data_IF_009303312843
#
_entry.id   IF_009303312843
#
_cell.length_a   1.000
_cell.length_b   1.000
_cell.length_c   1.000
_cell.angle_alpha   90.00
_cell.angle_beta   90.00
_cell.angle_gamma   90.00
#
_symmetry.space_group_name_H-M   'P 1'
#
loop_
_entity.id
_entity.type
_entity.pdbx_description
1 polymer ?
#
# COMPACT_ATOMS: atom_id res chain seq x y z
N UNK A 1 -13.77 -14.58 21.01
CA UNK A 1 -13.29 -13.67 21.13
C UNK A 1 -13.50 -12.23 19.97
N UNK A 2 -13.82 -11.19 19.87
CA UNK A 2 -13.61 -10.40 18.82
C UNK A 2 -12.47 -9.85 18.26
N UNK A 3 -12.19 -10.29 17.05
CA UNK A 3 -10.51 -9.98 16.69
C UNK A 3 -10.35 -8.76 16.58
N UNK A 4 -9.01 -8.79 17.16
CA UNK A 4 -8.59 -7.12 17.81
C UNK A 4 -8.27 -5.90 15.83
N UNK A 5 -9.80 -5.16 16.04
CA UNK A 5 -9.09 -4.05 14.80
C UNK A 5 -7.65 -3.46 14.81
N UNK A 6 -7.18 -3.98 13.41
CA UNK A 6 -5.72 -4.33 13.11
C UNK A 6 -5.61 -2.02 12.62
N UNK A 7 -5.23 -1.10 13.62
CA UNK A 7 -5.04 0.19 13.10
C UNK A 7 -4.04 0.74 13.07
N UNK A 8 -3.61 1.15 11.87
CA UNK A 8 -2.01 1.07 11.60
C UNK A 8 -1.93 2.45 10.80
N UNK A 9 -1.03 2.35 10.24
CA UNK A 9 -0.11 3.59 9.37
C UNK A 9 1.19 3.05 8.31
N UNK A 10 1.13 3.66 7.01
CA UNK A 10 2.28 3.74 6.17
C UNK A 10 3.54 4.55 6.28
N UNK A 11 4.23 4.27 6.81
CA UNK A 11 5.59 5.35 7.37
C UNK A 11 6.19 5.85 5.93
N UNK A 12 6.26 7.21 6.28
CA UNK A 12 7.27 7.42 4.88
C UNK A 12 8.43 7.96 5.01
N UNK A 13 8.83 7.77 6.08
CA UNK A 13 10.33 8.45 6.43
C UNK A 13 10.98 7.19 7.04
N UNK A 14 12.37 7.72 6.70
CA UNK A 14 13.45 6.58 7.48
C UNK A 14 13.61 6.60 8.96
N UNK A 15 13.03 7.80 9.53
CA UNK A 15 13.16 7.85 11.09
C UNK A 15 12.05 8.57 11.62
N UNK A 16 10.81 7.93 11.40
CA UNK A 16 9.74 8.58 12.13
C UNK A 16 9.98 8.37 13.46
N UNK A 17 9.29 9.42 14.31
CA UNK A 17 8.94 10.12 15.88
C UNK A 17 7.88 9.21 16.39
N UNK A 18 8.98 7.85 16.87
CA UNK A 18 8.27 6.32 17.68
C UNK A 18 7.61 7.04 18.77
N UNK A 19 8.17 8.17 19.06
CA UNK A 19 7.09 8.09 20.36
C UNK A 19 5.75 8.93 20.38
N UNK A 20 6.00 10.19 19.22
CA UNK A 20 4.68 10.38 18.70
C UNK A 20 4.06 9.28 17.41
N UNK A 21 4.12 8.40 17.13
CA UNK A 21 3.67 6.69 16.63
C UNK A 21 2.98 6.66 18.05
N UNK A 22 3.38 6.10 18.67
CA UNK A 22 3.01 5.38 20.25
C UNK A 22 1.84 6.14 20.93
N UNK A 23 1.93 7.84 21.48
CA UNK A 23 1.22 8.47 21.84
C UNK A 23 -0.60 8.35 20.38
N UNK A 24 -0.18 8.75 19.83
CA UNK A 24 -1.58 8.45 18.73
C UNK A 24 -2.31 7.00 18.98
N UNK A 25 -2.03 6.25 19.34
CA UNK A 25 -2.34 5.03 19.67
C UNK A 25 -2.35 3.83 18.97
N UNK A 26 -2.13 4.11 17.61
CA UNK A 26 -1.40 2.98 16.48
C UNK A 26 -0.68 2.20 16.89
N UNK A 27 -1.11 0.55 16.46
CA UNK A 27 -0.03 -1.28 16.85
C UNK A 27 0.49 -1.10 15.23
N UNK A 28 0.31 -1.15 14.13
CA UNK A 28 0.46 -1.50 13.38
C UNK A 28 0.87 -1.06 12.25
N UNK A 29 2.19 -1.19 11.52
CA UNK A 29 2.87 -0.12 10.41
C UNK A 29 2.74 -1.31 9.54
N UNK A 30 2.83 -0.86 8.11
CA UNK A 30 2.77 -1.32 6.83
C UNK A 30 4.05 -1.01 5.96
N UNK A 31 4.48 -1.98 6.09
CA UNK A 31 5.92 -2.39 5.62
C UNK A 31 6.21 -3.14 4.78
N UNK A 32 7.41 -3.73 4.04
CA UNK A 32 7.46 -4.48 2.93
C UNK A 32 8.91 -5.19 2.79
N UNK A 33 8.92 -6.21 2.39
CA UNK A 33 10.41 -6.97 1.58
C UNK A 33 10.18 -6.80 0.05
N UNK A 34 11.42 -6.07 -0.51
CA UNK A 34 11.43 -6.62 -2.02
C UNK A 34 11.80 -7.89 -1.91
N UNK A 35 12.17 -8.45 -3.36
CA UNK A 35 12.64 -9.67 -3.79
C UNK A 35 13.84 -10.33 -3.09
N UNK A 36 14.47 -11.29 -2.32
CA UNK A 36 15.28 -11.67 -1.38
C UNK A 36 16.45 -11.60 -2.09
N UNK A 37 16.43 -12.76 -3.39
CA UNK A 37 17.72 -12.89 -3.61
C UNK A 37 18.41 -12.08 -4.93
N UNK A 38 19.33 -12.05 -4.66
CA UNK A 38 20.22 -10.80 -5.69
C UNK A 38 20.73 -12.06 -7.07
N UNK A 39 20.72 -13.24 -6.63
CA UNK A 39 21.26 -14.52 -8.19
C UNK A 39 20.20 -15.63 -7.65
N UNK A 40 20.71 -16.70 -8.76
CA UNK A 40 20.05 -17.52 -8.71
C UNK A 40 21.07 -18.68 -7.65
N UNK A 41 21.96 -18.12 -7.07
CA UNK A 41 22.47 -18.93 -6.02
C UNK A 41 22.04 -18.84 -4.57
N UNK A 42 20.96 -17.73 -4.30
CA UNK A 42 20.53 -17.58 -3.39
C UNK A 42 21.31 -16.62 -2.18
N UNK A 43 21.92 -15.81 -2.61
CA UNK A 43 22.83 -14.94 -1.95
C UNK A 43 21.69 -13.71 -1.73
N UNK A 44 21.59 -13.38 -0.48
CA UNK A 44 20.38 -12.40 -0.03
C UNK A 44 20.74 -11.09 -0.68
N UNK A 45 19.61 -9.96 -1.26
CA UNK A 45 19.88 -8.87 -1.39
C UNK A 45 20.11 -7.80 -0.41
N UNK A 46 21.20 -6.73 -1.00
CA UNK A 46 21.06 -5.66 -0.18
C UNK A 46 20.01 -4.66 0.27
N UNK A 47 18.77 -4.88 -1.10
CA UNK A 47 17.75 -4.33 -0.94
C UNK A 47 16.81 -4.75 0.18
N UNK A 48 16.92 -6.36 0.34
CA UNK A 48 16.04 -7.35 1.67
C UNK A 48 16.83 -7.15 2.64
N UNK A 49 17.64 -7.17 2.79
CA UNK A 49 19.01 -7.07 4.11
C UNK A 49 18.16 -5.79 4.89
N UNK A 50 18.32 -4.46 4.12
CA UNK A 50 18.02 -3.18 4.72
C UNK A 50 16.69 -3.39 4.98
N UNK A 51 15.58 -3.72 3.95
CA UNK A 51 13.83 -4.01 4.76
C UNK A 51 14.19 -4.90 6.19
N UNK A 52 14.77 -5.79 6.29
CA UNK A 52 14.77 -6.42 7.16
C UNK A 52 15.12 -5.81 8.65
N UNK A 53 16.04 -4.98 8.26
CA UNK A 53 16.70 -3.80 9.11
C UNK A 53 15.66 -3.35 9.97
N UNK A 54 14.88 -2.64 8.50
CA UNK A 54 13.54 -1.20 9.16
C UNK A 54 12.32 -2.10 9.67
N UNK A 55 12.11 -3.16 8.94
CA UNK A 55 10.83 -3.92 9.95
C UNK A 55 11.49 -3.95 11.83
N UNK A 56 12.79 -4.89 12.03
CA UNK A 56 13.14 -5.00 12.91
C UNK A 56 13.16 -4.06 14.11
N UNK A 57 13.64 -2.73 13.39
CA UNK A 57 13.23 -1.49 13.91
C UNK A 57 11.74 -1.46 14.53
N UNK A 58 11.08 -0.93 13.72
CA UNK A 58 9.48 -1.45 13.89
C UNK A 58 9.13 -2.09 15.07
N UNK A 59 9.69 -3.56 14.99
CA UNK A 59 9.34 -4.31 15.68
C UNK A 59 9.18 -4.36 17.37
N UNK A 60 11.13 -3.54 17.23
CA UNK A 60 11.57 -3.38 18.45
C UNK A 60 10.99 -2.32 19.30
N UNK A 61 10.42 -1.36 18.67
CA UNK A 61 9.82 -0.35 19.17
C UNK A 61 8.30 -0.57 19.19
N UNK A 62 7.64 -1.83 18.68
CA UNK A 62 6.58 -2.88 19.76
C UNK A 62 5.43 -2.71 18.73
N UNK A 63 5.74 -2.45 16.83
CA UNK A 63 4.71 -2.19 16.19
C UNK A 63 4.52 -3.64 15.79
N UNK A 64 3.19 -3.96 15.19
CA UNK A 64 3.01 -5.63 14.42
C UNK A 64 2.86 -4.59 13.08
N UNK A 65 3.75 -5.69 12.29
CA UNK A 65 3.75 -5.36 10.65
C UNK A 65 2.55 -5.95 10.23
N UNK A 66 1.87 -5.32 9.07
CA UNK A 66 1.40 -5.46 7.82
C UNK A 66 2.26 -5.31 6.91
N UNK A 67 2.77 -6.83 6.60
CA UNK A 67 4.03 -6.82 5.27
C UNK A 67 3.62 -7.31 3.99
N UNK A 68 4.21 -6.13 3.18
CA UNK A 68 3.95 -6.46 1.53
C UNK A 68 5.16 -7.66 0.75
N UNK A 69 4.49 -8.16 0.61
CA UNK A 69 5.64 -8.95 -0.63
C UNK A 69 5.87 -8.05 -2.06
N UNK A 70 7.03 -8.21 -2.65
CA UNK A 70 7.41 -7.54 -3.76
C UNK A 70 5.78 -8.22 -5.05
N UNK A 71 5.70 -7.18 -5.58
CA UNK A 71 4.47 -7.20 -6.42
C UNK A 71 5.97 -7.33 -8.27
N UNK A 72 5.09 -7.57 -9.26
CA UNK A 72 6.23 -7.98 -10.49
C UNK A 72 6.59 -7.02 -10.93
N UNK A 73 5.59 -5.67 -10.99
CA UNK A 73 5.94 -4.41 -11.70
C UNK A 73 6.62 -3.29 -10.38
N UNK A 74 7.24 -2.68 -11.30
CA UNK A 74 8.07 -1.59 -9.94
C UNK A 74 8.05 -0.05 -11.35
N UNK A 75 7.85 0.99 -10.01
CA UNK A 75 8.13 2.43 -10.64
C UNK A 75 8.93 3.26 -10.48
N UNK A 76 9.09 4.09 -10.62
CA UNK A 76 10.58 5.09 -10.28
C UNK A 76 10.53 6.26 -11.41
N UNK A 77 10.89 7.29 -10.58
CA UNK A 77 11.42 8.60 -10.82
C UNK A 77 12.54 8.58 -11.41
N UNK A 78 13.31 8.86 -12.44
CA UNK A 78 14.47 8.99 -12.73
C UNK A 78 14.99 10.71 -13.09
N UNK A 79 15.48 11.04 -11.77
CA UNK A 79 15.65 12.59 -11.82
C UNK A 79 16.52 13.05 -13.39
N UNK A 80 17.83 12.30 -13.81
CA UNK A 80 18.81 12.61 -14.68
C UNK A 80 17.64 12.32 -15.90
N UNK A 81 16.89 11.86 -15.89
CA UNK A 81 16.61 11.71 -17.03
C UNK A 81 14.94 12.21 -17.55
N UNK A 82 14.46 12.83 -16.46
CA UNK A 82 13.26 13.79 -16.29
C UNK A 82 12.03 13.19 -16.18
N UNK A 83 12.08 11.47 -16.57
CA UNK A 83 10.83 10.92 -16.17
C UNK A 83 10.68 9.76 -15.66
N UNK A 84 9.74 8.85 -15.59
CA UNK A 84 8.88 7.99 -14.82
C UNK A 84 9.51 6.41 -15.61
N UNK A 85 10.08 5.53 -15.21
CA UNK A 85 10.61 4.26 -15.89
C UNK A 85 9.82 3.72 -14.96
N UNK A 86 9.39 2.37 -15.61
CA UNK A 86 8.18 1.38 -15.50
C UNK A 86 9.65 0.00 -15.66
N UNK A 87 9.69 -0.84 -14.37
CA UNK A 87 10.88 -1.99 -14.57
C UNK A 87 10.12 -3.37 -13.83
N UNK A 88 10.80 -4.49 -13.89
CA UNK A 88 10.49 -5.58 -13.41
C UNK A 88 10.78 -4.72 -11.72
N UNK A 89 9.74 -5.98 -10.85
CA UNK A 89 10.13 -5.65 -9.55
C UNK A 89 11.31 -6.59 -8.65
N UNK A 90 11.05 -7.59 -9.42
CA UNK A 90 11.72 -8.87 -9.52
C UNK A 90 13.18 -9.33 -10.28
N UNK A 91 13.48 -10.27 -10.05
CA UNK A 91 15.18 -10.15 -10.76
C UNK A 91 15.05 -10.64 -12.44
N UNK A 92 15.92 -10.07 -13.63
CA UNK A 92 15.74 -10.72 -14.58
C UNK A 92 16.21 -12.20 -14.88
N UNK A 93 17.00 -12.99 -14.05
CA UNK A 93 17.19 -14.18 -13.82
C UNK A 93 16.16 -15.14 -13.31
N UNK A 94 15.31 -14.51 -13.02
CA UNK A 94 13.90 -15.57 -13.40
C UNK A 94 13.47 -16.32 -14.57
N UNK A 95 13.84 -14.91 -15.28
CA UNK A 95 13.30 -15.40 -16.88
C UNK A 95 11.99 -14.97 -17.18
N UNK A 96 11.13 -15.36 -18.19
CA UNK A 96 10.37 -14.85 -18.75
C UNK A 96 8.81 -15.20 -17.54
N UNK A 97 7.85 -14.60 -17.53
CA UNK A 97 6.61 -14.62 -16.68
C UNK A 97 5.90 -15.61 -17.25
N UNK A 98 5.49 -15.61 -18.59
CA UNK A 98 4.88 -17.00 -18.91
C UNK A 98 5.68 -18.26 -18.52
N UNK A 99 6.74 -18.58 -18.32
CA UNK A 99 7.54 -19.81 -18.27
C UNK A 99 7.23 -20.30 -17.01
N UNK A 100 7.57 -21.64 -16.69
CA UNK A 100 7.12 -22.51 -15.52
C UNK A 100 8.19 -22.13 -14.60
N UNK A 101 9.57 -22.21 -14.75
CA UNK A 101 10.75 -21.88 -14.21
C UNK A 101 10.65 -20.24 -13.71
N UNK A 102 10.14 -19.56 -14.12
CA UNK A 102 9.86 -18.29 -13.58
C UNK A 102 8.69 -18.32 -12.08
N UNK A 103 7.60 -19.11 -12.25
CA UNK A 103 6.71 -18.93 -10.92
C UNK A 103 7.38 -20.00 -10.25
N UNK A 104 8.67 -21.17 -10.82
CA UNK A 104 8.72 -22.00 -9.59
C UNK A 104 9.82 -20.99 -8.98
N UNK A 105 10.95 -20.35 -9.33
CA UNK A 105 11.87 -19.77 -8.60
C UNK A 105 11.29 -18.63 -7.69
N UNK A 106 10.17 -18.05 -8.00
CA UNK A 106 8.74 -16.97 -7.41
C UNK A 106 8.80 -17.80 -6.31
N UNK A 107 8.07 -18.76 -6.11
CA UNK A 107 7.38 -19.66 -4.82
C UNK A 107 8.84 -19.74 -3.89
N UNK A 108 9.86 -20.06 -4.60
CA UNK A 108 10.62 -21.00 -3.59
C UNK A 108 11.24 -19.36 -2.98
N UNK A 109 11.28 -18.49 -3.20
CA UNK A 109 11.43 -17.19 -3.15
C UNK A 109 10.68 -16.58 -1.94
N UNK A 110 8.99 -17.01 -2.32
CA UNK A 110 8.23 -16.80 -1.46
C UNK A 110 8.30 -17.64 -0.13
N UNK A 111 8.83 -18.87 -0.18
CA UNK A 111 8.59 -20.12 0.51
C UNK A 111 10.16 -19.53 1.22
N UNK A 112 10.91 -19.08 0.83
CA UNK A 112 12.19 -18.30 1.57
C UNK A 112 11.95 -17.59 2.62
N UNK A 113 11.18 -16.86 2.26
CA UNK A 113 10.87 -15.22 3.05
C UNK A 113 9.59 -15.95 4.44
N UNK A 114 8.89 -16.83 3.92
CA UNK A 114 7.60 -17.46 4.96
C UNK A 114 8.44 -18.05 6.10
N UNK A 115 8.95 -18.48 5.75
CA UNK A 115 10.30 -19.18 7.01
C UNK A 115 11.19 -18.49 7.45
N UNK A 116 11.63 -17.70 6.72
CA UNK A 116 12.40 -16.64 7.81
C UNK A 116 11.91 -15.93 8.63
N UNK A 117 10.85 -15.27 8.02
CA UNK A 117 9.80 -14.65 8.66
C UNK A 117 9.23 -15.38 9.49
N UNK A 118 8.72 -16.31 9.71
CA UNK A 118 7.43 -17.39 10.26
C UNK A 118 7.39 -16.71 11.95
N UNK A 119 8.03 -16.23 12.55
CA UNK A 119 7.64 -16.22 14.33
C UNK A 119 8.00 -14.45 14.17
N UNK A 120 7.74 -13.72 13.00
CA UNK A 120 7.91 -12.24 12.97
C UNK A 120 6.62 -11.58 12.22
N UNK A 121 6.08 -12.62 11.58
CA UNK A 121 5.21 -11.59 10.46
C UNK A 121 4.00 -12.86 10.17
N UNK A 122 2.52 -12.22 10.40
CA UNK A 122 1.64 -13.30 10.19
C UNK A 122 0.76 -12.75 9.29
N UNK A 123 0.61 -11.54 8.92
CA UNK A 123 -0.25 -10.74 7.66
C UNK A 123 0.38 -10.42 6.74
N UNK A 124 0.60 -10.63 5.26
CA UNK A 124 0.49 -10.54 3.99
C UNK A 124 0.04 -9.62 2.98
N UNK A 125 0.75 -8.91 2.95
CA UNK A 125 0.01 -8.46 1.33
C UNK A 125 0.69 -8.46 0.32
N UNK A 126 0.31 -9.25 -0.75
CA UNK A 126 1.19 -9.57 -1.94
C UNK A 126 0.60 -8.68 -3.25
N UNK A 127 1.81 -8.42 -3.41
CA UNK A 127 2.34 -7.06 -4.03
C UNK A 127 1.40 -5.77 -4.08
N UNK A 128 1.45 -4.45 -4.91
CA UNK A 128 0.89 -3.39 -4.07
C UNK A 128 -0.27 -3.35 -5.65
N UNK A 129 -1.66 -2.44 -5.13
CA UNK A 129 -2.33 -2.54 -6.59
C UNK A 129 -2.53 -3.45 -7.88
N UNK A 130 -1.97 -4.52 -7.61
CA UNK A 130 -2.06 -5.61 -8.78
C UNK A 130 -3.13 -5.42 -9.87
N UNK A 131 -4.37 -4.76 -9.95
CA UNK A 131 -5.37 -4.63 -10.75
C UNK A 131 -5.04 -2.80 -10.75
N UNK A 132 -3.73 -2.16 -10.84
CA UNK A 132 -3.13 -1.03 -12.22
C UNK A 132 -2.49 -1.61 -12.65
N UNK A 133 -2.21 -1.54 -13.73
CA UNK A 133 -1.22 -2.30 -15.18
C UNK A 133 0.43 -1.40 -14.68
N UNK A 134 0.08 0.16 -13.60
CA UNK A 134 1.73 0.51 -13.32
C UNK A 134 2.49 -0.91 -12.52
N UNK A 135 1.90 -1.40 -11.22
CA UNK A 135 2.28 -1.92 -10.48
C UNK A 135 2.03 -3.66 -11.22
N UNK A 136 1.66 -4.11 -12.11
CA UNK A 136 2.00 -5.24 -12.48
C UNK A 136 2.63 -5.01 -13.82
N UNK A 137 2.48 -4.71 -14.46
CA UNK A 137 3.19 -4.31 -15.94
C UNK A 137 5.02 -4.31 -15.70
N UNK A 138 5.77 -4.97 -16.49
CA UNK A 138 5.16 -5.28 -17.82
C UNK A 138 4.80 -7.03 -18.00
N UNK A 139 3.98 -7.29 -16.70
CA UNK A 139 3.89 -8.49 -17.48
C UNK A 139 2.10 -8.81 -17.69
N UNK A 140 1.16 -9.82 -18.05
CA UNK A 140 0.09 -10.12 -18.67
C UNK A 140 -0.84 -10.31 -17.65
N UNK A 141 -2.45 -9.99 -17.74
CA UNK A 141 -3.16 -9.96 -16.98
C UNK A 141 -2.95 -11.81 -15.81
N UNK A 142 -2.70 -12.58 -17.41
CA UNK A 142 -2.18 -14.20 -16.37
C UNK A 142 -1.40 -13.91 -15.87
N UNK A 143 -0.13 -13.83 -16.26
CA UNK A 143 1.44 -13.86 -15.81
C UNK A 143 0.97 -12.70 -14.01
N UNK A 144 0.46 -12.09 -13.98
CA UNK A 144 0.01 -11.03 -12.93
C UNK A 144 -0.87 -12.01 -11.63
N UNK A 145 -1.55 -12.88 -12.37
CA UNK A 145 -2.61 -14.20 -11.42
C UNK A 145 -1.76 -15.06 -11.21
N UNK A 146 -0.84 -15.63 -11.70
CA UNK A 146 0.18 -16.67 -11.92
C UNK A 146 1.12 -16.23 -10.60
N UNK A 147 1.66 -14.79 -10.54
CA UNK A 147 2.30 -14.21 -9.50
C UNK A 147 2.25 -13.99 -8.52
N UNK A 148 0.80 -13.64 -8.25
CA UNK A 148 -0.29 -13.54 -6.93
C UNK A 148 -0.14 -15.04 -6.76
N UNK A 149 -0.64 -15.81 -7.17
CA UNK A 149 -0.90 -17.29 -6.17
C UNK A 149 0.28 -18.29 -6.00
N UNK A 150 0.82 -17.76 -6.72
CA UNK A 150 2.58 -18.14 -6.34
C UNK A 150 3.22 -17.49 -5.30
N UNK A 151 3.14 -16.35 -5.10
CA UNK A 151 3.66 -16.00 -3.87
C UNK A 151 2.94 -15.86 -2.88
N UNK A 152 1.57 -15.86 -2.70
CA UNK A 152 0.98 -16.49 -1.23
C UNK A 152 0.94 -17.82 -1.41
N UNK A 153 0.89 -19.09 -2.39
CA UNK A 153 1.69 -20.65 -1.98
C UNK A 153 2.43 -20.26 -1.35
N UNK A 154 3.66 -19.92 -1.89
CA UNK A 154 5.13 -20.11 -1.62
C UNK A 154 5.14 -19.22 0.19
N UNK A 155 4.64 -18.59 0.79
CA UNK A 155 4.62 -18.31 1.75
C UNK A 155 3.89 -18.75 2.99
N UNK A 156 2.86 -19.31 2.28
CA UNK A 156 2.01 -20.69 3.29
C UNK A 156 2.46 -22.06 3.36
N UNK A 157 3.35 -22.00 2.27
CA UNK A 157 3.40 -23.63 2.19
C UNK A 157 5.10 -23.52 3.00
N UNK A 158 6.01 -22.50 3.90
CA UNK A 158 6.47 -22.81 4.84
C UNK A 158 5.74 -21.80 6.34
N UNK A 159 5.29 -20.91 6.14
CA UNK A 159 4.44 -20.45 7.26
C UNK A 159 3.05 -20.73 6.91
N UNK A 160 2.47 -21.95 7.52
CA UNK A 160 0.83 -21.88 7.37
C UNK A 160 -0.01 -21.67 7.81
N UNK A 161 0.72 -20.36 9.15
CA UNK A 161 -0.29 -19.56 10.25
C UNK A 161 -0.59 -18.16 9.46
N UNK A 162 0.45 -18.36 8.52
CA UNK A 162 0.59 -16.59 7.38
C UNK A 162 -1.27 -16.25 6.72
N UNK A 163 -1.55 -15.31 6.69
CA UNK A 163 -2.87 -14.86 6.45
C UNK A 163 -2.17 -13.28 4.99
N UNK A 164 -2.66 -14.03 4.29
CA UNK A 164 -2.48 -13.50 2.72
C UNK A 164 -3.14 -12.78 2.10
N UNK A 165 -3.07 -11.26 1.41
CA UNK A 165 -4.34 -11.11 0.87
C UNK A 165 -3.61 -10.20 -0.19
N UNK A 166 -4.36 -9.35 -0.93
CA UNK A 166 -3.61 -8.31 -1.86
C UNK A 166 -4.36 -7.22 -1.32
N UNK A 167 -3.81 -5.81 -1.99
CA UNK A 167 -4.58 -4.83 -1.81
C UNK A 167 -5.61 -4.18 -3.89
N UNK A 168 -6.41 -3.72 -3.51
CA UNK A 168 -6.78 -3.49 -4.88
C UNK A 168 -7.23 -1.57 -4.68
N UNK A 169 -6.45 -1.24 -5.37
CA UNK A 169 -6.36 0.26 -6.13
C UNK A 169 -7.94 0.68 -6.54
N UNK A 170 -8.52 0.18 -7.21
CA UNK A 170 -10.14 0.63 -7.23
C UNK A 170 -10.81 -0.39 -8.03
N UNK A 171 -12.32 -0.60 -7.85
CA UNK A 171 -12.77 -1.38 -8.14
C UNK A 171 -13.06 -1.38 -9.75
N UNK A 172 -11.94 -1.96 -10.87
CA UNK A 172 -12.58 -2.09 -12.50
C UNK A 172 -12.86 -3.55 -12.68
N UNK A 173 -12.73 -3.38 -14.13
CA UNK A 173 -12.91 -4.63 -15.00
C UNK A 173 -11.86 -6.06 -14.45
N UNK A 174 -10.96 -5.51 -14.46
CA UNK A 174 -9.84 -6.26 -13.91
C UNK A 174 -9.78 -6.52 -12.77
N UNK A 175 -9.79 -5.81 -11.90
CA UNK A 175 -9.87 -5.87 -10.36
C UNK A 175 -11.12 -7.08 -10.08
N UNK A 176 -12.46 -7.14 -10.75
CA UNK A 176 -13.42 -7.71 -10.55
C UNK A 176 -12.77 -9.37 -11.10
N UNK A 177 -12.20 -9.61 -11.88
CA UNK A 177 -11.57 -10.87 -12.96
C UNK A 177 -10.56 -11.22 -11.92
N UNK A 178 -9.71 -10.44 -11.31
CA UNK A 178 -8.86 -11.25 -10.31
C UNK A 178 -9.75 -11.58 -9.01
N UNK A 179 -10.77 -10.87 -8.77
CA UNK A 179 -11.83 -11.21 -7.30
C UNK A 179 -12.30 -12.61 -7.46
N UNK A 180 -12.62 -12.74 -9.04
CA UNK A 180 -13.25 -14.36 -9.13
C UNK A 180 -11.94 -15.61 -9.28
N UNK A 181 -10.75 -14.85 -10.47
CA UNK A 181 -10.30 -15.58 -10.45
C UNK A 181 -8.84 -16.43 -9.48
N UNK A 182 -8.80 -15.75 -8.16
CA UNK A 182 -8.16 -16.01 -6.92
C UNK A 182 -8.51 -16.14 -5.62
N UNK A 183 -9.73 -15.34 -5.91
CA UNK A 183 -11.16 -15.73 -4.46
C UNK A 183 -11.92 -17.04 -4.22
N UNK A 184 -12.81 -16.20 -5.50
CA UNK A 184 -13.81 -17.27 -5.61
C UNK A 184 -13.23 -18.74 -6.17
N UNK A 185 -12.36 -19.19 -5.57
CA UNK A 185 -11.87 -20.72 -6.21
C UNK A 185 -11.56 -21.52 -4.77
N UNK A 186 -11.71 -23.09 -5.30
CA UNK A 186 -11.36 -23.25 -4.18
C UNK A 186 -10.24 -23.26 -3.57
N UNK A 187 -9.45 -23.54 -2.56
CA UNK A 187 -8.54 -23.91 -1.69
C UNK A 187 -7.74 -22.93 -2.24
N UNK A 188 -8.50 -21.00 -2.22
CA UNK A 188 -8.00 -19.77 -2.17
C UNK A 188 -6.93 -19.86 -1.45
N UNK A 189 -5.60 -19.18 -1.56
CA UNK A 189 -4.37 -18.81 -0.54
C UNK A 189 -4.91 -17.61 0.35
N UNK A 190 -5.39 -16.70 0.20
CA UNK A 190 -6.05 -15.37 0.27
C UNK A 190 -7.05 -15.53 1.27
N UNK A 191 -6.56 -15.40 2.68
CA UNK A 191 -7.48 -15.41 4.08
C UNK A 191 -8.20 -13.80 4.09
N UNK A 192 -7.91 -12.61 3.12
CA UNK A 192 -8.50 -11.27 3.36
C UNK A 192 -8.36 -10.82 2.18
N UNK A 193 -9.15 -9.73 1.96
CA UNK A 193 -9.09 -8.71 0.82
C UNK A 193 -8.48 -7.47 1.07
N UNK A 194 -7.44 -7.04 0.51
CA UNK A 194 -7.75 -5.60 0.71
C UNK A 194 -7.50 -4.80 -0.61
N UNK A 195 -7.51 -3.11 0.16
CA UNK A 195 -8.59 -1.60 -0.79
C UNK A 195 -7.79 -0.48 -0.32
N UNK A 196 -7.56 0.14 -1.23
CA UNK A 196 -6.91 1.32 -1.05
C UNK A 196 -8.11 1.98 -1.74
N UNK A 197 -8.08 3.19 -0.97
CA UNK A 197 -9.19 4.25 -1.25
C UNK A 197 -8.92 6.03 -1.06
N UNK A 198 -8.73 6.21 -2.08
CA UNK A 198 -8.51 8.21 -1.80
C UNK A 198 -9.58 8.92 -2.36
N UNK A 199 -11.05 8.99 -1.68
CA UNK A 199 -12.33 9.21 -2.11
C UNK A 199 -11.72 11.15 -1.88
N UNK A 200 -12.33 11.36 -2.88
CA UNK A 200 -12.18 13.41 -2.92
C UNK A 200 -10.46 13.83 -2.92
N UNK A 201 -9.97 12.72 -3.23
CA UNK A 201 -8.72 12.82 -3.95
C UNK A 201 -8.09 12.45 -5.60
N UNK A 202 -8.08 11.09 -5.82
CA UNK A 202 -7.89 10.50 -6.40
C UNK A 202 -8.90 9.59 -6.92
N UNK A 203 -10.20 9.82 -6.39
CA UNK A 203 -11.38 9.47 -6.28
C UNK A 203 -12.31 10.10 -6.07
N UNK A 204 -13.59 10.16 -7.05
CA UNK A 204 -14.48 11.16 -6.48
C UNK A 204 -15.52 10.59 -5.23
N UNK A 205 -16.19 11.95 -4.67
CA UNK A 205 -16.73 11.41 -3.12
C UNK A 205 -15.94 11.83 -1.86
N UNK A 206 -16.71 10.98 -1.35
CA UNK A 206 -16.02 11.47 -0.18
C UNK A 206 -15.97 10.60 1.29
N UNK A 207 -15.82 10.69 2.60
CA UNK A 207 -15.89 9.03 3.42
C UNK A 207 -17.26 8.41 3.54
N UNK A 208 -18.59 9.18 3.11
CA UNK A 208 -19.65 8.16 2.85
C UNK A 208 -19.59 7.53 1.92
N UNK A 209 -18.22 7.67 0.86
CA UNK A 209 -18.48 6.21 -0.14
C UNK A 209 -17.77 5.22 0.26
N UNK A 210 -16.76 5.05 1.59
CA UNK A 210 -16.65 3.89 2.14
C UNK A 210 -17.42 2.74 2.15
N UNK A 211 -18.48 3.02 2.72
CA UNK A 211 -19.57 2.09 3.12
C UNK A 211 -19.59 0.84 2.05
N UNK A 212 -20.17 1.40 0.50
CA UNK A 212 -20.83 1.12 -0.53
C UNK A 212 -19.31 0.33 -0.96
N UNK A 213 -18.47 0.96 -1.01
CA UNK A 213 -17.28 0.38 -1.75
C UNK A 213 -16.85 -0.93 -0.50
N UNK A 214 -16.90 -0.70 0.57
CA UNK A 214 -16.08 -1.68 1.32
C UNK A 214 -17.62 -3.11 1.39
N UNK A 215 -18.67 -2.77 0.76
CA UNK A 215 -19.80 -3.96 1.21
C UNK A 215 -19.89 -4.61 -0.46
N UNK A 216 -19.33 -3.98 -1.80
CA UNK A 216 -19.00 -4.48 -2.88
C UNK A 216 -17.82 -5.61 -2.90
N UNK A 217 -16.24 -4.55 -2.36
CA UNK A 217 -15.60 -5.60 -2.30
C UNK A 217 -15.61 -6.76 -1.48
N UNK A 218 -16.13 -7.01 -0.48
CA UNK A 218 -16.52 -7.92 0.25
C UNK A 218 -17.55 -8.99 0.00
N UNK A 219 -18.37 -8.37 -0.91
CA UNK A 219 -19.35 -9.15 -1.49
C UNK A 219 -18.87 -9.99 -2.30
N UNK A 220 -18.29 -9.36 -3.19
CA UNK A 220 -16.87 -9.91 -4.38
C UNK A 220 -16.30 -11.17 -4.35
N UNK A 221 -15.23 -10.72 -3.04
CA UNK A 221 -14.46 -11.43 -2.68
C UNK A 221 -15.04 -12.78 -1.64
N UNK A 222 -15.55 -12.46 -0.64
CA UNK A 222 -16.26 -13.05 0.36
C UNK A 222 -15.38 -13.22 1.20
N UNK A 223 -14.67 -12.74 1.42
CA UNK A 223 -13.89 -12.18 2.92
C UNK A 223 -13.71 -11.31 3.56
N UNK A 224 -12.91 -10.81 5.32
CA UNK A 224 -12.53 -9.69 5.41
C UNK A 224 -12.07 -8.93 4.64
N UNK A 225 -12.09 -7.74 5.22
CA UNK A 225 -11.70 -6.28 4.83
C UNK A 225 -10.71 -5.85 5.18
N UNK A 226 -9.34 -5.56 4.79
CA UNK A 226 -8.13 -4.93 5.33
C UNK A 226 -8.13 -3.39 4.30
N UNK A 227 -8.52 -2.45 5.07
CA UNK A 227 -7.72 -0.99 4.13
C UNK A 227 -7.16 -0.70 4.10
N UNK A 228 -6.38 -1.21 3.24
CA UNK A 228 -4.12 -1.32 3.23
C UNK A 228 -4.03 0.28 2.56
N UNK A 229 -4.50 1.16 2.58
CA UNK A 229 -4.23 2.68 2.44
C UNK A 229 -5.54 3.70 2.05
N UNK A 230 -5.52 4.19 3.22
CA UNK A 230 -6.71 5.65 2.79
C UNK A 230 -6.03 7.06 3.31
N UNK A 231 -6.59 8.09 2.76
CA UNK A 231 -6.37 9.40 3.24
C UNK A 231 -6.61 10.53 2.33
N UNK A 232 -6.43 11.62 2.60
CA UNK A 232 -6.28 12.40 2.10
C UNK A 232 -6.09 13.80 2.08
N UNK A 233 -5.49 14.01 1.03
CA UNK A 233 -4.16 15.44 0.68
C UNK A 233 -4.57 16.49 1.49
N UNK A 234 -3.85 17.09 1.77
CA UNK A 234 -3.68 18.42 2.76
C UNK A 234 -3.29 19.29 1.41
N UNK A 235 -3.25 19.55 0.58
CA UNK A 235 -2.67 20.55 -0.64
C UNK A 235 -3.12 20.55 -1.76
N UNK A 236 -4.07 21.62 -1.56
CA UNK A 236 -4.62 21.85 -3.38
C UNK A 236 -3.73 22.35 -4.19
N UNK A 237 -3.21 22.74 -4.14
CA UNK A 237 -2.15 23.34 -5.42
C UNK A 237 -0.31 23.38 -4.84
N UNK A 238 0.26 23.39 -5.45
CA UNK A 238 1.61 23.22 -5.70
C UNK A 238 1.96 24.57 -6.71
N UNK A 239 3.36 24.56 -6.47
CA UNK A 239 3.57 25.93 -7.44
C UNK A 239 3.86 25.18 -8.84
N UNK A 240 3.49 26.32 -10.19
CA UNK A 240 3.43 26.17 -11.23
C UNK A 240 4.85 25.67 -11.96
N UNK A 241 5.20 24.41 -12.16
CA UNK A 241 6.80 24.01 -12.77
C UNK A 241 6.40 23.98 -14.39
N UNK A 242 7.58 24.12 -15.25
CA UNK A 242 7.82 24.62 -16.73
C UNK A 242 8.33 23.53 -17.20
N UNK A 243 9.17 22.61 -16.50
CA UNK A 243 10.03 21.82 -17.83
C UNK A 243 10.28 20.21 -17.57
N UNK A 244 9.57 19.91 -17.30
CA UNK A 244 9.46 18.12 -17.15
C UNK A 244 8.73 17.53 -18.38
N UNK A 245 9.58 16.65 -18.64
CA UNK A 245 9.22 15.68 -19.73
C UNK A 245 7.95 14.70 -19.24
N UNK A 246 6.44 15.07 -19.59
CA UNK A 246 5.48 14.37 -18.94
C UNK A 246 4.92 13.41 -19.53
N UNK A 247 5.57 13.17 -20.60
CA UNK A 247 5.13 12.13 -21.80
C UNK A 247 4.91 10.88 -20.57
N UNK A 248 5.80 10.04 -19.81
CA UNK A 248 6.26 9.07 -19.02
C UNK A 248 5.45 9.18 -17.37
N UNK A 249 4.97 10.28 -17.62
CA UNK A 249 4.59 10.27 -15.62
C UNK A 249 3.19 9.82 -15.65
N UNK A 250 3.19 9.24 -14.72
CA UNK A 250 1.98 8.32 -14.53
C UNK A 250 0.91 8.79 -14.37
N UNK A 251 0.93 10.18 -13.15
CA UNK A 251 -0.75 10.57 -13.36
C UNK A 251 -0.61 12.42 -13.75
N UNK A 252 -0.37 12.55 -15.40
CA UNK A 252 -0.10 13.47 -15.61
C UNK A 252 -1.01 15.02 -15.40
N UNK A 253 -1.97 14.46 -14.97
CA UNK A 253 -3.21 15.44 -14.29
C UNK A 253 -2.64 15.95 -13.37
N UNK A 254 -2.86 15.32 -12.52
CA UNK A 254 -2.47 16.00 -10.80
C UNK A 254 -1.21 16.87 -10.45
N UNK A 255 -0.33 15.79 -11.40
CA UNK A 255 1.25 16.06 -11.43
C UNK A 255 1.79 17.40 -12.64
N UNK A 256 0.94 17.23 -13.57
CA UNK A 256 1.32 18.40 -15.10
C UNK A 256 0.54 19.83 -14.57
N UNK A 257 -0.49 19.80 -13.47
CA UNK A 257 -1.19 21.15 -13.34
C UNK A 257 -0.86 21.67 -11.92
N UNK A 258 0.22 20.86 -11.33
CA UNK A 258 0.18 20.72 -9.46
C UNK A 258 -1.13 20.76 -8.51
N UNK A 259 -2.43 20.42 -9.04
CA UNK A 259 -3.15 21.19 -8.97
C UNK A 259 -4.58 19.46 -9.02
N UNK A 260 -5.32 19.66 -7.66
CA UNK A 260 -6.45 18.69 -7.67
C UNK A 260 -7.64 18.94 -8.90
N UNK A 261 -7.99 18.16 -9.31
CA UNK A 261 -9.53 18.23 -9.99
C UNK A 261 -10.65 17.78 -9.43
N UNK A 262 -9.93 16.46 -8.71
CA UNK A 262 -11.07 16.17 -7.77
C UNK A 262 -10.92 17.04 -5.97
N UNK A 263 -12.02 17.17 -5.65
CA UNK A 263 -11.94 17.54 -4.12
C UNK A 263 -13.59 17.31 -3.37
N UNK A 264 -13.29 17.20 -1.86
CA UNK A 264 -14.18 16.98 -1.08
C UNK A 264 -14.07 18.10 0.09
N UNK A 265 -15.58 18.59 0.73
CA UNK A 265 -15.93 19.40 1.51
C UNK A 265 -14.87 20.88 1.10
N UNK A 266 -13.97 21.73 2.06
CA UNK A 266 -13.84 23.16 1.55
C UNK A 266 -12.49 22.30 0.55
N UNK A 267 -11.97 21.59 0.30
CA UNK A 267 -10.83 21.66 -0.94
C UNK A 267 -9.98 21.03 0.07
N UNK A 268 -8.33 21.03 -0.77
CA UNK A 268 -7.54 20.18 -0.25
C UNK A 268 -6.82 21.20 0.77
N UNK A 269 -7.14 20.94 2.55
CA UNK A 269 -6.56 21.92 3.56
C UNK A 269 -5.84 21.10 4.81
N UNK A 270 -5.22 20.69 5.41
CA UNK A 270 -4.89 20.07 6.75
C UNK A 270 -6.16 20.25 7.63
N UNK A 271 -7.45 21.32 7.28
CA UNK A 271 -8.45 20.73 8.60
C UNK A 271 -9.09 19.91 7.90
N UNK A 272 -8.91 19.93 6.44
CA UNK A 272 -9.97 19.28 5.73
C UNK A 272 -9.74 17.64 5.67
N UNK A 273 -8.34 17.78 5.65
CA UNK A 273 -7.56 16.32 6.01
C UNK A 273 -8.24 15.51 7.40
N UNK A 274 -8.24 16.73 8.40
CA UNK A 274 -8.44 16.23 9.79
C UNK A 274 -9.98 15.80 9.48
N UNK A 275 -10.70 16.64 9.42
CA UNK A 275 -12.44 16.13 9.17
C UNK A 275 -12.48 15.01 8.29
N UNK A 276 -12.12 14.74 7.04
CA UNK A 276 -11.82 13.65 6.57
C UNK A 276 -11.66 12.73 7.42
N UNK A 277 -10.51 12.91 7.79
CA UNK A 277 -10.06 11.39 9.27
C UNK A 277 -11.13 11.25 10.01
N UNK A 278 -11.67 12.42 10.46
CA UNK A 278 -12.73 11.79 11.71
C UNK A 278 -13.95 11.99 11.34
N UNK A 279 -14.81 11.44 9.89
CA UNK A 279 -15.58 11.22 9.33
C UNK A 279 -15.35 9.47 8.78
N UNK A 280 -14.04 9.15 8.49
CA UNK A 280 -13.70 8.23 8.02
C UNK A 280 -14.17 6.88 8.84
N UNK A 281 -13.14 6.89 10.49
CA UNK A 281 -12.53 6.09 11.33
C UNK A 281 -14.03 5.65 12.13
N UNK A 282 -15.01 6.54 12.59
CA UNK A 282 -16.06 5.52 12.44
C UNK A 282 -16.79 4.39 11.42
N UNK A 283 -16.65 5.12 10.18
CA UNK A 283 -17.33 3.80 9.54
C UNK A 283 -16.57 2.62 9.49
N UNK A 284 -15.19 2.51 9.46
CA UNK A 284 -14.49 1.32 9.35
C UNK A 284 -14.09 0.92 10.71
N UNK A 285 -14.39 1.68 12.01
CA UNK A 285 -14.52 0.58 12.96
C UNK A 285 -16.30 0.00 13.02
N UNK A 286 -17.29 0.55 12.92
CA UNK A 286 -18.56 0.01 12.76
C UNK A 286 -18.64 -1.03 11.66
N UNK A 287 -18.41 -1.13 10.28
CA UNK A 287 -18.23 -1.99 9.32
C UNK A 287 -17.80 -3.58 9.63
N UNK A 288 -18.99 -4.10 10.16
CA UNK A 288 -18.35 -5.77 10.50
C UNK A 288 -17.44 -6.49 9.22
N UNK A 289 -17.14 -6.42 7.73
CA UNK A 289 -15.96 -6.93 7.73
C UNK A 289 -15.06 -6.09 7.65
N UNK A 290 -14.87 -5.22 7.82
CA UNK A 290 -13.30 -4.27 8.04
C UNK A 290 -12.78 -4.87 9.21
N UNK A 291 -11.81 -5.38 9.22
CA UNK A 291 -10.70 -6.02 10.30
C UNK A 291 -9.31 -5.70 10.46
N UNK A 292 -9.05 -4.26 9.73
CA UNK A 292 -8.44 -3.68 9.88
C UNK A 292 -8.02 -2.48 8.92
N UNK A 293 -7.18 -0.94 8.91
CA UNK A 293 -7.23 0.40 8.31
C UNK A 293 -5.77 0.74 8.77
N UNK A 294 -5.11 1.37 7.47
CA UNK A 294 -4.12 1.69 7.65
C UNK A 294 -4.10 3.38 6.91
N UNK A 295 -3.44 4.21 7.56
CA UNK A 295 -3.79 5.55 7.25
C UNK A 295 -2.54 5.90 5.80
N UNK A 296 -2.33 6.39 5.28
CA UNK A 296 -1.41 6.79 3.95
C UNK A 296 -1.27 8.20 4.47
N UNK A 297 -0.51 8.89 5.18
CA UNK A 297 0.52 8.23 5.69
C UNK A 297 0.80 9.12 6.47
N UNK A 298 2.14 8.80 7.21
CA UNK A 298 2.86 8.75 8.57
C UNK A 298 3.45 10.67 8.16
N UNK A 299 3.99 10.85 7.43
CA UNK A 299 4.83 11.71 7.43
C UNK A 299 4.36 12.66 5.79
N UNK A 300 4.13 14.16 6.09
CA UNK A 300 4.50 14.40 3.96
C UNK A 300 6.17 14.26 3.54
N UNK A 301 6.30 14.12 2.17
CA UNK A 301 7.43 13.90 1.97
C UNK A 301 7.96 15.24 1.10
N UNK A 302 9.09 15.18 0.79
CA UNK A 302 9.40 16.40 0.36
C UNK A 302 9.65 16.28 -0.92
N UNK A 303 9.62 15.38 -1.51
CA UNK A 303 9.31 15.35 -3.17
C UNK A 303 8.34 14.47 -3.31
N UNK A 304 7.63 14.42 -4.28
CA UNK A 304 6.79 13.57 -5.40
C UNK A 304 7.56 12.42 -5.98
N UNK A 305 7.34 10.77 -5.88
CA UNK A 305 8.22 10.23 -6.09
C UNK A 305 7.55 10.09 -7.89
N UNK A 306 6.17 10.53 -8.16
CA UNK A 306 5.75 10.58 -9.78
C UNK A 306 6.76 11.55 -10.62
N UNK A 307 6.67 12.94 -10.27
CA UNK A 307 7.48 13.90 -11.08
C UNK A 307 8.54 14.57 -10.68
N UNK A 308 8.80 14.23 -9.16
CA UNK A 308 10.28 14.63 -8.66
C UNK A 308 9.94 15.82 -8.15
N UNK A 309 9.18 16.74 -8.36
CA UNK A 309 8.91 18.20 -7.78
C UNK A 309 8.52 18.27 -6.19
N UNK A 310 8.90 19.02 -5.50
CA UNK A 310 8.90 19.01 -3.79
C UNK A 310 7.30 19.74 -3.52
N UNK A 311 6.49 20.31 -4.05
CA UNK A 311 5.10 20.90 -3.64
C UNK A 311 4.63 20.16 -4.57
N UNK A 312 4.51 18.57 -5.28
CA UNK A 312 3.56 18.51 -5.44
C UNK A 312 2.46 18.10 -5.21
N UNK A 313 0.69 18.30 -5.13
CA UNK A 313 -0.10 17.30 -4.40
C UNK A 313 -0.12 16.15 -4.21
N UNK A 314 0.13 15.64 -5.42
CA UNK A 314 -0.22 14.39 -6.17
C UNK A 314 0.12 13.28 -4.54
N UNK A 315 1.53 13.59 -3.99
CA UNK A 315 2.36 12.75 -3.20
C UNK A 315 2.96 13.30 -2.12
N UNK A 316 3.60 14.96 -2.07
CA UNK A 316 3.70 15.30 -1.23
C UNK A 316 2.89 16.03 0.60
N UNK A 317 1.90 15.98 0.28
CA UNK A 317 1.24 16.12 0.90
C UNK A 317 -0.05 15.52 2.19
N UNK A 318 0.16 14.04 2.17
CA UNK A 318 -0.46 12.43 2.95
C UNK A 318 -0.43 12.77 4.08
N UNK A 319 0.78 13.06 4.67
CA UNK A 319 1.02 13.08 5.66
C UNK A 319 0.17 13.43 7.17
N UNK A 320 0.10 12.76 8.57
CA UNK A 320 -0.07 12.85 9.22
C UNK A 320 0.79 14.17 10.08
N UNK A 321 2.11 13.99 10.16
CA UNK A 321 2.91 14.54 10.04
C UNK A 321 3.55 15.67 9.33
N UNK A 322 3.72 16.81 9.56
CA UNK A 322 4.70 17.34 8.35
C UNK A 322 6.31 16.95 8.07
N UNK A 323 6.97 17.29 7.04
CA UNK A 323 8.55 16.91 6.78
C UNK A 323 9.02 16.94 8.02
N UNK A 324 9.22 17.97 8.72
CA UNK A 324 10.04 17.88 10.11
C UNK A 324 9.37 17.32 11.50
N UNK A 325 8.27 15.66 10.92
CA UNK A 325 7.44 15.30 12.21
C UNK A 325 6.87 15.96 12.92
N UNK A 326 6.38 17.12 12.51
CA UNK A 326 5.73 18.04 13.74
C UNK A 326 3.85 17.62 13.53
N UNK A 327 3.00 17.38 14.03
CA UNK A 327 1.60 16.80 13.93
C UNK A 327 0.85 17.95 13.23
N UNK A 328 0.30 17.66 12.22
CA UNK A 328 -0.41 17.92 11.92
C UNK A 328 -2.11 18.21 12.31
N UNK A 329 -3.12 19.28 11.55
CA UNK A 329 -4.64 18.52 12.26
C UNK A 329 -5.20 17.06 12.41
N UNK A 330 -4.70 16.57 11.14
CA UNK A 330 -4.89 14.82 10.95
C UNK A 330 -4.35 14.28 11.86
N UNK A 331 -3.03 14.49 12.80
CA UNK A 331 -2.71 13.68 13.68
C UNK A 331 -3.34 13.58 14.81
N UNK A 332 -3.88 14.51 15.28
CA UNK A 332 -4.96 14.77 16.44
C UNK A 332 -6.39 14.04 16.48
N UNK A 333 -6.71 14.50 14.99
CA UNK A 333 -8.04 13.53 15.00
C UNK A 333 -7.69 12.27 14.53
N UNK A 334 -6.35 11.29 14.04
CA UNK A 334 -6.73 10.38 14.22
C UNK A 334 -6.11 10.04 15.49
N UNK A 335 -5.55 10.32 16.40
CA UNK A 335 -5.13 10.02 17.69
C UNK A 335 -6.43 9.91 18.52
N UNK A 336 -7.74 11.01 18.39
CA UNK A 336 -8.74 10.96 19.20
C UNK A 336 -10.05 9.86 18.54
N UNK A 337 -9.46 9.80 17.24
CA UNK A 337 -10.94 8.52 16.59
C UNK A 337 -9.92 7.24 16.91
N UNK A 338 -8.70 6.82 16.94
CA UNK A 338 -7.89 5.76 17.83
C UNK A 338 -8.61 5.29 19.24
N UNK A 339 -8.65 6.46 19.95
CA UNK A 339 -8.45 6.26 21.14
C UNK A 339 -10.32 6.28 21.67
N UNK A 340 -11.40 6.62 20.56
CA UNK A 340 -12.60 6.84 20.89
C UNK A 340 -13.36 4.86 20.08
N UNK A 341 -12.19 4.64 19.10
CA UNK A 341 -13.29 3.78 18.44
C UNK A 341 -12.77 2.12 18.45
N UNK A 342 -11.01 2.33 18.49
CA UNK A 342 -10.28 0.96 18.65
C UNK A 342 -9.74 1.01 19.92
#
# INVERSE_FOLDING_TARGET
MKQKHMTGITPAHDNPDFALMREMGIRWVRQGYPFPFADEKGTLSESFLNADKEIERFRSEGFEILCSFTGPGSVRYVPSEGKTVYSRAVPEYLGNPSEERYHKLLFEAAAFIGEYTKSRITWWQIANEPDIDIFYGPLTEKDNINFLLNAAKGILKSNPDAQCGINLGYINDYARMLMREIYAVPDSPFAYLGIDGYMGSWQPGGPESWKPYINETAKLSGKPIIINEWGFSSLQSGEKYTDINRENHYNQNVCYNKKWHITWGGGHTPEEQARYVSECLPIFAEHPDVIGNFFFRWSDTEHCWQCGEADCPAECAWGCVDCDQKPKPAYYALKDGIKTYF
#
